data_IF_756328204644
#
_entry.id   IF_756328204644
#
_cell.length_a   1.000
_cell.length_b   1.000
_cell.length_c   1.000
_cell.angle_alpha   90.00
_cell.angle_beta   90.00
_cell.angle_gamma   90.00
#
_symmetry.space_group_name_H-M   'P 1'
#
loop_
_entity.id
_entity.type
_entity.pdbx_description
1 polymer ?
#
# COMPACT_ATOMS: atom_id res chain seq x y z
N UNK A 1 -20.36 -20.41 3.67
CA UNK A 1 -19.41 -21.30 2.88
C UNK A 1 -18.38 -20.74 3.43
N UNK A 2 -17.28 -21.62 4.26
CA UNK A 2 -16.35 -21.08 4.80
C UNK A 2 -15.08 -20.83 3.94
N UNK A 3 -14.75 -19.55 3.70
CA UNK A 3 -13.50 -19.49 3.15
C UNK A 3 -12.75 -19.91 3.86
N UNK A 4 -11.65 -21.09 3.87
CA UNK A 4 -10.58 -21.15 4.80
C UNK A 4 -9.63 -19.73 4.89
N UNK A 5 -9.68 -19.32 6.18
CA UNK A 5 -8.95 -18.31 6.39
C UNK A 5 -7.44 -18.37 6.28
N UNK A 6 -6.95 -17.39 5.87
CA UNK A 6 -5.20 -17.19 5.78
C UNK A 6 -4.67 -18.22 7.11
N UNK A 7 -3.85 -18.99 6.65
CA UNK A 7 -3.36 -19.16 7.75
C UNK A 7 -2.59 -19.02 8.72
N UNK A 8 -2.11 -19.08 9.73
CA UNK A 8 -1.22 -18.41 11.13
C UNK A 8 0.10 -17.62 10.12
N UNK A 9 0.60 -17.89 8.94
CA UNK A 9 1.65 -17.50 8.52
C UNK A 9 0.90 -16.03 7.36
N UNK A 10 0.02 -16.43 6.67
CA UNK A 10 -0.44 -15.65 6.09
C UNK A 10 -1.15 -14.07 6.68
N UNK A 11 -1.74 -14.60 7.83
CA UNK A 11 -2.11 -13.28 8.61
C UNK A 11 -1.28 -12.95 9.14
N UNK A 12 0.05 -12.96 9.41
CA UNK A 12 1.22 -12.64 10.04
C UNK A 12 2.06 -11.77 8.63
N UNK A 13 1.61 -12.46 7.68
CA UNK A 13 2.28 -11.64 6.35
C UNK A 13 1.44 -10.42 6.20
N UNK A 14 0.01 -10.54 5.95
CA UNK A 14 -1.04 -9.31 6.01
C UNK A 14 -0.80 -7.98 7.01
N UNK A 15 -0.64 -8.57 8.28
CA UNK A 15 0.04 -7.62 9.38
C UNK A 15 1.00 -6.61 9.33
N UNK A 16 2.08 -7.36 8.66
CA UNK A 16 3.42 -6.81 8.12
C UNK A 16 2.88 -5.94 7.14
N UNK A 17 2.59 -6.28 5.65
CA UNK A 17 2.26 -5.45 4.89
C UNK A 17 1.46 -4.12 5.16
N UNK A 18 0.40 -4.57 6.21
CA UNK A 18 -0.60 -3.50 6.52
C UNK A 18 0.07 -2.51 7.31
N UNK A 19 1.35 -2.59 8.57
CA UNK A 19 1.86 -1.71 8.61
C UNK A 19 2.96 -1.17 7.37
N UNK A 20 3.74 -1.51 6.69
CA UNK A 20 4.23 -0.65 5.81
C UNK A 20 3.11 -0.37 4.41
N UNK A 21 1.95 -0.21 4.58
CA UNK A 21 1.36 -0.46 3.52
C UNK A 21 1.65 1.48 2.57
N UNK A 22 1.58 2.04 3.86
CA UNK A 22 1.30 3.75 3.37
C UNK A 22 3.13 3.87 2.88
N UNK A 23 4.01 3.75 2.97
CA UNK A 23 5.41 3.37 2.55
C UNK A 23 5.32 2.27 1.22
N UNK A 24 4.87 1.31 1.25
CA UNK A 24 4.54 0.32 -0.05
C UNK A 24 4.32 1.20 -1.66
N UNK A 25 3.29 2.06 -1.10
CA UNK A 25 2.44 3.20 -1.95
C UNK A 25 3.35 3.50 -3.07
N UNK A 26 4.79 4.24 -2.25
CA UNK A 26 5.47 4.72 -3.03
C UNK A 26 6.28 3.54 -4.08
N UNK A 27 5.84 2.69 -4.16
CA UNK A 27 6.68 1.56 -4.67
C UNK A 27 5.64 1.00 -5.97
N UNK A 28 4.32 1.44 -5.22
CA UNK A 28 3.65 0.24 -6.12
C UNK A 28 2.37 1.37 -7.07
N UNK A 29 2.43 2.91 -6.60
CA UNK A 29 2.06 3.90 -7.12
C UNK A 29 2.98 4.82 -7.56
N UNK A 30 3.93 4.48 -8.10
CA UNK A 30 5.56 5.00 -9.00
C UNK A 30 5.36 6.50 -9.02
N UNK A 31 4.17 7.15 -9.67
CA UNK A 31 4.19 8.36 -10.59
C UNK A 31 3.10 9.09 -10.30
N UNK A 32 3.41 10.43 -10.49
CA UNK A 32 2.20 11.43 -10.06
C UNK A 32 0.90 11.09 -10.49
N UNK A 33 0.85 10.17 -11.73
CA UNK A 33 -0.37 10.26 -12.04
C UNK A 33 -1.08 9.09 -11.77
N UNK A 34 -0.46 7.78 -10.94
CA UNK A 34 -0.61 6.57 -10.17
C UNK A 34 -2.06 7.36 -9.07
N UNK A 35 -1.68 8.26 -8.57
CA UNK A 35 -2.58 9.01 -7.24
C UNK A 35 -3.89 9.69 -7.73
N UNK A 36 -4.23 9.57 -9.52
CA UNK A 36 -5.78 10.37 -10.09
C UNK A 36 -6.34 9.41 -9.43
N UNK A 37 -6.09 7.90 -9.85
CA UNK A 37 -7.12 7.08 -9.68
C UNK A 37 -7.85 6.75 -7.98
N UNK A 38 -7.36 7.83 -7.03
CA UNK A 38 -6.91 7.28 -5.58
C UNK A 38 -8.19 8.52 -5.22
N UNK A 39 -7.66 9.33 -6.15
CA UNK A 39 -8.67 10.46 -5.70
C UNK A 39 -10.43 10.82 -5.90
N UNK A 40 -10.60 9.68 -6.65
CA UNK A 40 -11.98 9.39 -7.13
C UNK A 40 -12.77 7.78 -6.66
N UNK A 41 -13.52 8.05 -5.81
CA UNK A 41 -14.42 7.03 -5.18
C UNK A 41 -14.82 5.94 -6.30
N UNK A 42 -15.01 6.55 -6.56
CA UNK A 42 -16.13 5.73 -8.23
C UNK A 42 -15.32 4.60 -8.93
N UNK A 43 -13.94 4.73 -9.04
CA UNK A 43 -12.55 3.72 -9.43
C UNK A 43 -12.11 2.47 -8.77
N UNK A 44 -12.97 2.33 -7.66
CA UNK A 44 -12.86 0.94 -6.84
C UNK A 44 -11.29 0.65 -6.58
N UNK A 45 -10.56 2.04 -6.41
CA UNK A 45 -9.06 1.91 -6.12
C UNK A 45 -9.03 1.75 -4.30
N UNK A 46 -8.18 1.09 -3.85
CA UNK A 46 -7.78 1.36 -2.29
C UNK A 46 -7.28 2.44 -1.84
N UNK A 47 -8.31 3.57 -1.38
CA UNK A 47 -7.76 4.38 -1.18
C UNK A 47 -7.11 4.26 0.90
N UNK A 48 -7.59 3.12 1.57
CA UNK A 48 -7.97 3.39 2.87
C UNK A 48 -6.87 1.90 2.83
N UNK A 49 -5.93 2.20 4.46
CA UNK A 49 -4.97 1.32 4.65
C UNK A 49 -5.84 0.24 5.51
N UNK A 50 -6.35 -1.09 4.92
CA UNK A 50 -7.52 -1.61 5.56
C UNK A 50 -7.49 -3.33 4.19
N UNK A 51 -7.44 -4.33 5.35
CA UNK A 51 -7.57 -5.47 4.44
C UNK A 51 -9.26 -6.42 5.22
N UNK A 52 -9.78 -7.00 3.89
CA UNK A 52 -11.10 -7.69 4.31
C UNK A 52 -10.96 -9.19 3.29
N UNK A 53 -11.96 -10.04 3.42
CA UNK A 53 -12.16 -10.96 2.92
C UNK A 53 -13.27 -10.44 1.75
N UNK A 54 -12.99 -11.10 0.33
CA UNK A 54 -13.85 -10.46 -0.96
C UNK A 54 -13.95 -9.10 -1.08
N UNK A 55 -13.45 -7.88 -0.17
CA UNK A 55 -13.68 -6.81 0.01
C UNK A 55 -12.97 -5.98 -0.84
N UNK A 56 -13.05 -5.53 -2.11
CA UNK A 56 -12.81 -4.71 -3.69
C UNK A 56 -11.95 -3.42 -3.24
N UNK A 57 -12.65 -2.91 -1.58
CA UNK A 57 -12.24 -1.34 -1.19
C UNK A 57 -11.16 -1.27 -0.21
N UNK A 58 -10.66 -2.45 0.41
CA UNK A 58 -9.46 -2.58 1.18
C UNK A 58 -8.42 -2.64 0.12
N UNK A 59 -7.15 -2.13 0.76
CA UNK A 59 -5.73 -2.37 0.03
C UNK A 59 -5.03 -3.62 0.36
N UNK A 60 -5.78 -4.39 0.87
CA UNK A 60 -5.11 -5.93 1.09
C UNK A 60 -6.97 -6.97 0.76
N UNK A 61 -6.79 -7.61 0.07
CA UNK A 61 -7.83 -8.74 0.11
C UNK A 61 -7.77 -9.96 -0.29
N UNK A 62 -8.45 -10.36 0.84
CA UNK A 62 -8.29 -12.51 0.83
C UNK A 62 -9.20 -12.64 -0.42
N UNK A 63 -8.76 -12.96 -1.58
CA UNK A 63 -9.69 -13.31 -2.61
C UNK A 63 -10.31 -14.95 -3.20
N UNK A 64 -9.30 -15.91 -2.31
CA UNK A 64 -9.28 -17.21 -1.87
C UNK A 64 -8.89 -18.11 -1.31
N UNK A 65 -9.24 -19.20 -0.47
CA UNK A 65 -8.27 -19.61 0.45
C UNK A 65 -6.89 -19.79 -0.41
N UNK A 66 -5.84 -19.59 0.85
CA UNK A 66 -4.23 -19.45 0.48
C UNK A 66 -3.68 -18.22 -0.25
N UNK A 67 -4.68 -17.43 -0.52
CA UNK A 67 -4.61 -16.24 -1.71
C UNK A 67 -5.07 -14.74 -1.43
N UNK A 68 -4.19 -13.88 -0.88
CA UNK A 68 -4.58 -12.62 -1.10
C UNK A 68 -4.04 -11.29 -2.51
N UNK A 69 -4.68 -10.45 -2.53
CA UNK A 69 -4.21 -9.86 -3.28
C UNK A 69 -3.60 -8.07 -2.61
N UNK A 70 -2.69 -7.70 -3.18
CA UNK A 70 -2.40 -6.23 -2.88
C UNK A 70 -2.54 -5.65 -4.18
N UNK A 71 -3.57 -4.43 -3.40
CA UNK A 71 -4.41 -3.71 -4.49
C UNK A 71 -3.87 -2.08 -4.80
N UNK A 72 -2.98 -1.89 -3.91
CA UNK A 72 -2.09 -0.47 -4.20
C UNK A 72 -1.62 -0.30 -4.91
N UNK A 73 -1.63 -0.99 -6.63
CA UNK A 73 -0.47 -0.72 -7.61
C UNK A 73 -1.18 -0.39 -8.81
N UNK A 74 -0.78 -0.22 -9.67
CA UNK A 74 -0.74 -0.32 -10.86
C UNK A 74 0.31 -0.56 -11.92
N UNK A 75 -0.26 -0.22 -12.97
CA UNK A 75 0.65 -0.95 -14.09
C UNK A 75 2.04 -0.25 -14.51
N UNK A 76 2.65 0.83 -13.53
CA UNK A 76 3.52 2.43 -13.79
C UNK A 76 4.90 1.80 -12.83
N UNK A 77 4.57 0.25 -11.81
CA UNK A 77 5.31 -0.04 -10.52
C UNK A 77 6.38 -0.55 -10.93
N UNK A 78 7.47 -0.61 -10.73
CA UNK A 78 8.53 -1.85 -11.20
C UNK A 78 8.48 -2.91 -10.39
N UNK A 79 8.47 -4.26 -10.77
CA UNK A 79 8.03 -5.41 -9.54
C UNK A 79 9.06 -5.91 -9.35
N UNK A 80 9.93 -5.42 -10.10
CA UNK A 80 11.29 -6.05 -8.77
C UNK A 80 11.42 -5.60 -7.31
N UNK A 81 10.92 -3.78 -7.16
CA UNK A 81 11.34 -3.17 -6.33
C UNK A 81 10.17 -3.45 -5.69
N UNK A 82 8.75 -3.32 -6.28
CA UNK A 82 7.75 -3.91 -5.50
C UNK A 82 7.89 -4.99 -4.66
N UNK A 83 8.12 -6.18 -5.13
CA UNK A 83 8.36 -7.87 -5.00
C UNK A 83 9.24 -7.63 -3.93
N UNK A 84 10.38 -7.00 -3.69
CA UNK A 84 11.20 -7.09 -2.58
C UNK A 84 10.61 -6.53 -1.49
N UNK A 85 10.14 -5.44 -1.67
CA UNK A 85 9.50 -4.52 -0.67
C UNK A 85 8.32 -4.93 0.49
N UNK A 86 7.14 -6.30 -0.40
CA UNK A 86 6.47 -7.18 -0.04
C UNK A 86 7.03 -8.04 0.18
N UNK A 87 8.03 -8.93 0.03
CA UNK A 87 8.72 -9.86 0.57
C UNK A 87 9.25 -9.44 1.93
N UNK A 88 9.90 -7.98 2.54
CA UNK A 88 10.63 -7.55 3.16
C UNK A 88 8.99 -7.42 4.32
N UNK A 89 8.05 -6.97 4.06
CA UNK A 89 7.14 -6.51 5.02
C UNK A 89 6.69 -7.68 5.09
N UNK A 90 6.42 -8.45 4.52
CA UNK A 90 5.81 -10.22 4.91
C UNK A 90 7.13 -10.47 5.94
N UNK A 91 7.94 -10.77 5.46
CA UNK A 91 9.20 -11.52 6.51
C UNK A 91 9.10 -10.59 8.09
N UNK A 92 8.96 -9.49 8.04
CA UNK A 92 9.17 -8.78 9.57
C UNK A 92 7.48 -9.33 10.14
N UNK A 93 6.30 -8.90 9.24
CA UNK A 93 4.76 -9.76 10.28
C UNK A 93 5.13 -10.95 10.94
N UNK A 94 5.61 -11.54 9.91
CA UNK A 94 6.47 -13.42 10.54
C UNK A 94 7.19 -13.31 11.58
N UNK A 95 8.40 -12.74 11.28
CA UNK A 95 9.53 -13.10 12.49
C UNK A 95 8.83 -12.13 13.81
N UNK A 96 8.18 -10.76 13.82
CA UNK A 96 7.42 -10.21 15.06
C UNK A 96 6.45 -10.93 15.19
N UNK A 97 5.86 -11.93 14.74
CA UNK A 97 4.15 -12.83 14.90
C UNK A 97 3.49 -11.67 15.09
N UNK A 98 3.59 -10.79 14.28
CA UNK A 98 2.14 -9.70 14.01
C UNK A 98 1.08 -10.27 13.87
N UNK A 99 -0.03 -9.39 14.08
CA UNK A 99 -1.25 -9.81 14.04
C UNK A 99 -1.96 -8.53 14.02
N UNK A 100 -2.55 -9.14 12.54
CA UNK A 100 -3.56 -7.78 11.48
C UNK A 100 -5.02 -7.43 12.62
N UNK A 101 -5.68 -6.49 12.79
CA UNK A 101 -6.33 -5.94 12.99
C UNK A 101 -7.52 -6.81 12.39
N UNK A 102 -8.88 -6.50 13.09
CA UNK A 102 -10.31 -7.54 11.93
C UNK A 102 -10.46 -6.99 10.99
N UNK A 103 -10.92 -8.11 9.79
CA UNK A 103 -10.91 -7.50 8.79
C UNK A 103 -12.58 -6.81 8.54
N UNK A 104 -12.03 -5.79 7.48
CA UNK A 104 -13.10 -4.96 7.44
C UNK A 104 -14.27 -5.56 6.24
N UNK A 105 -15.25 -5.68 6.70
CA UNK A 105 -16.37 -6.36 6.02
C UNK A 105 -17.14 -5.72 5.30
N UNK A 106 -17.02 -4.09 5.42
CA UNK A 106 -18.04 -2.97 5.31
C UNK A 106 -17.03 -2.79 3.84
N UNK A 107 -18.29 -2.03 2.85
CA UNK A 107 -17.79 -1.23 1.86
C UNK A 107 -17.16 0.48 2.93
N UNK A 108 -15.87 -0.03 2.42
CA UNK A 108 -15.09 1.57 3.84
C UNK A 108 -15.41 2.98 2.85
N UNK A 109 -15.63 3.22 1.94
CA UNK A 109 -16.52 4.20 1.06
C UNK A 109 -17.51 5.06 1.97
N UNK A 110 -18.80 4.28 2.20
CA UNK A 110 -19.78 4.69 2.91
C UNK A 110 -19.44 4.70 4.28
N UNK A 111 -18.48 3.78 5.02
CA UNK A 111 -18.28 3.87 6.24
C UNK A 111 -17.28 5.27 6.44
N UNK A 112 -16.65 5.66 5.34
CA UNK A 112 -15.76 6.92 5.60
C UNK A 112 -17.02 8.16 5.51
N UNK A 113 -17.94 8.24 4.96
CA UNK A 113 -19.12 8.83 4.60
C UNK A 113 -19.91 9.10 5.45
N UNK A 114 -20.16 7.94 6.63
CA UNK A 114 -20.51 7.79 7.57
C UNK A 114 -19.84 8.44 8.97
N UNK A 115 -18.96 8.89 8.46
CA UNK A 115 -18.00 9.72 9.57
C UNK A 115 -16.94 8.96 10.51
N UNK A 116 -16.96 7.57 10.36
CA UNK A 116 -15.33 6.53 10.62
C UNK A 116 -14.55 7.17 10.58
N UNK A 117 -13.41 7.05 11.75
CA UNK A 117 -12.42 7.34 11.27
C UNK A 117 -11.74 6.15 10.09
N UNK A 118 -10.91 6.03 9.02
CA UNK A 118 -9.84 4.94 8.18
C UNK A 118 -8.87 5.68 8.02
N UNK A 119 -7.87 4.81 8.35
CA UNK A 119 -6.73 5.23 7.79
C UNK A 119 -6.70 5.36 6.69
N UNK A 120 -6.22 6.41 6.06
CA UNK A 120 -5.66 6.80 4.45
C UNK A 120 -4.64 6.48 3.98
N UNK A 121 -4.61 5.83 2.56
CA UNK A 121 -3.29 5.64 1.82
C UNK A 121 -2.91 7.01 1.35
N UNK A 122 -1.67 7.04 1.15
CA UNK A 122 -0.72 8.75 0.56
C UNK A 122 -1.79 8.91 -0.67
N UNK A 123 -2.28 10.33 -0.59
CA UNK A 123 -2.68 10.76 -1.92
C UNK A 123 -2.16 11.46 -2.84
N UNK A 124 -0.76 11.24 -2.92
CA UNK A 124 -0.01 12.22 -3.87
C UNK A 124 1.23 11.35 -3.96
N UNK A 125 2.24 11.60 -4.73
CA UNK A 125 3.67 11.22 -4.59
C UNK A 125 4.60 11.60 -3.86
N UNK A 126 4.57 13.15 -3.51
CA UNK A 126 5.55 13.15 -2.38
C UNK A 126 4.97 13.18 -1.09
N UNK A 127 3.99 12.94 -0.84
CA UNK A 127 3.44 12.16 0.94
C UNK A 127 3.99 11.08 0.93
N UNK A 128 3.49 9.80 -0.39
CA UNK A 128 3.90 8.98 -0.62
C UNK A 128 5.54 8.14 -0.15
N UNK A 129 6.66 9.27 -0.56
CA UNK A 129 8.10 9.66 -0.69
C UNK A 129 8.05 9.59 0.62
N UNK A 130 7.68 10.63 1.36
CA UNK A 130 8.13 10.70 2.69
C UNK A 130 7.65 9.78 3.92
N UNK A 131 6.56 9.31 3.80
CA UNK A 131 6.15 7.43 4.14
C UNK A 131 7.31 6.51 4.08
N UNK A 132 7.89 6.65 3.05
CA UNK A 132 8.90 5.40 2.35
C UNK A 132 10.17 6.31 3.18
N UNK A 133 10.46 6.97 2.84
CA UNK A 133 11.76 8.02 4.05
C UNK A 133 11.48 7.80 5.40
N UNK A 134 10.81 7.48 6.34
CA UNK A 134 10.19 7.02 7.71
C UNK A 134 10.33 5.70 7.69
N UNK A 135 10.17 4.39 6.96
CA UNK A 135 10.24 3.48 7.07
C UNK A 135 11.47 2.72 7.10
N UNK A 136 12.10 2.25 7.72
CA UNK A 136 13.87 1.61 7.66
C UNK A 136 13.31 0.08 7.24
N UNK A 137 12.36 -0.19 7.51
CA UNK A 137 11.94 -1.96 6.82
C UNK A 137 11.99 -1.71 5.45
N UNK A 138 11.14 -0.97 4.61
CA UNK A 138 10.81 -1.17 3.28
C UNK A 138 11.82 -0.42 2.54
N UNK A 139 12.95 0.80 3.60
CA UNK A 139 13.80 0.40 2.39
C UNK A 139 15.23 -0.19 2.56
N UNK A 140 15.12 -0.48 3.65
CA UNK A 140 16.12 -1.99 3.75
C UNK A 140 15.59 -3.07 2.68
N UNK A 141 14.92 -2.88 2.03
CA UNK A 141 14.70 -4.35 1.03
C UNK A 141 15.30 -3.79 -0.38
N UNK A 142 15.82 -2.26 -0.23
CA UNK A 142 16.85 -1.96 -1.35
C UNK A 142 17.86 -2.02 -0.57
N UNK A 143 19.44 -1.65 -1.88
CA UNK A 143 20.67 -1.24 -1.73
C UNK A 143 20.25 0.30 -1.07
N UNK A 144 21.25 0.76 -0.31
CA UNK A 144 21.36 2.11 0.02
C UNK A 144 21.10 3.00 -1.21
N UNK A 145 22.31 2.92 -2.54
CA UNK A 145 22.49 3.63 -3.79
C UNK A 145 21.37 3.65 -4.36
N UNK A 146 20.56 2.10 -4.61
CA UNK A 146 19.24 2.59 -5.44
C UNK A 146 17.94 3.18 -4.64
N UNK A 147 17.70 2.84 -3.10
CA UNK A 147 17.27 3.87 -2.71
C UNK A 147 17.30 5.44 -2.67
N UNK A 148 18.24 5.83 -2.58
CA UNK A 148 18.83 6.84 -2.87
C UNK A 148 18.89 7.53 -4.43
N UNK A 149 18.89 7.14 -5.77
CA UNK A 149 18.23 7.27 -6.65
C UNK A 149 16.72 7.06 -6.69
N UNK A 150 16.25 6.02 -6.49
CA UNK A 150 14.66 6.12 -6.47
C UNK A 150 14.05 7.00 -5.88
N UNK A 151 14.93 7.54 -4.84
CA UNK A 151 13.92 8.34 -3.96
C UNK A 151 14.37 9.76 -4.57
N UNK A 152 15.55 10.21 -4.69
CA UNK A 152 15.94 11.25 -5.84
C UNK A 152 15.29 11.93 -6.97
N UNK A 153 15.03 10.63 -7.58
CA UNK A 153 14.51 10.17 -9.22
C UNK A 153 12.84 10.96 -9.41
N UNK A 154 12.62 10.10 -8.11
CA UNK A 154 10.81 10.21 -7.85
C UNK A 154 10.04 11.41 -6.87
N UNK A 155 11.14 12.37 -6.11
CA UNK A 155 10.95 13.49 -5.60
C UNK A 155 11.50 14.56 -6.54
N UNK A 156 12.34 14.77 -7.78
CA UNK A 156 12.48 15.40 -9.12
C UNK A 156 11.55 15.34 -9.96
N UNK A 157 10.61 14.17 -9.80
CA UNK A 157 9.35 14.15 -10.61
C UNK A 157 8.28 14.75 -10.26
N UNK A 158 8.23 15.10 -8.68
CA UNK A 158 7.02 15.37 -7.82
C UNK A 158 7.57 16.54 -7.85
N UNK A 159 8.60 17.22 -7.68
CA UNK A 159 8.69 18.99 -7.73
C UNK A 159 8.35 19.83 -9.41
N UNK A 160 9.01 18.86 -10.54
CA UNK A 160 8.36 19.26 -11.57
C UNK A 160 6.98 19.57 -11.61
N UNK A 161 5.89 18.09 -10.96
CA UNK A 161 4.95 18.15 -11.43
C UNK A 161 4.36 19.72 -10.60
N UNK A 162 4.85 19.73 -9.58
CA UNK A 162 4.11 20.74 -8.51
C UNK A 162 4.32 22.35 -9.61
N UNK A 163 6.02 22.20 -10.21
CA UNK A 163 6.03 23.81 -10.84
C UNK A 163 5.19 23.82 -11.95
N UNK A 164 4.90 22.41 -12.76
CA UNK A 164 3.79 22.63 -14.15
C UNK A 164 2.83 23.39 -13.43
N UNK A 165 1.91 23.26 -12.32
CA UNK A 165 0.99 23.55 -12.43
C UNK A 165 0.21 24.73 -11.73
N UNK A 166 1.45 25.77 -11.63
CA UNK A 166 1.31 27.06 -11.29
C UNK A 166 0.49 28.35 -12.92
N UNK A 167 0.19 27.52 -13.81
CA UNK A 167 0.00 28.65 -15.03
C UNK A 167 -1.28 28.20 -15.57
#
# INVERSE_FOLDING_TARGET
KDMQLPGKIGLQSIAGIMEHLPALTALGSSTVNSYRRLWDQGFWAPVYADWGYQNRTCGLRVSAPGRFEYRSVDSMHNPYLLGAALLKACDEGISKKMKPAAPESRNIYEAQKAGKDVKKLPLSLGEALERLAEDEVIKSAMPDEMYKVFHWYKNDEWERFLGATTQ
#
